data_IF_020429322035
#
_entry.id   IF_020429322035
#
_cell.length_a   1.000
_cell.length_b   1.000
_cell.length_c   1.000
_cell.angle_alpha   90.00
_cell.angle_beta   90.00
_cell.angle_gamma   90.00
#
_symmetry.space_group_name_H-M   'P 1'
#
loop_
_entity.id
_entity.type
_entity.pdbx_description
1 polymer ?
#
# COMPACT_ATOMS: atom_id res chain seq x y z
N UNK A 1 37.87 -4.10 16.55
CA UNK A 1 37.06 -2.88 16.37
C UNK A 1 35.77 -3.31 15.51
N UNK A 2 35.34 -4.06 14.83
CA UNK A 2 34.09 -4.07 14.49
C UNK A 2 33.09 -4.40 15.49
N UNK A 3 33.53 -5.88 16.08
CA UNK A 3 32.24 -6.12 17.39
C UNK A 3 32.45 -5.04 18.61
N UNK A 4 33.13 -4.43 19.18
CA UNK A 4 33.07 -3.31 19.77
C UNK A 4 32.22 -1.78 18.98
N UNK A 5 32.46 -1.43 18.12
CA UNK A 5 31.47 -0.82 17.56
C UNK A 5 30.24 -1.22 17.34
N UNK A 6 29.85 -2.37 17.63
CA UNK A 6 28.44 -2.71 17.67
C UNK A 6 27.73 -3.30 18.98
N UNK A 7 28.40 -3.41 19.79
CA UNK A 7 28.13 -3.73 21.28
C UNK A 7 28.01 -2.20 21.79
N UNK A 8 28.76 -1.02 21.73
CA UNK A 8 28.18 0.05 21.80
C UNK A 8 27.13 0.79 21.34
N UNK A 9 26.99 0.55 19.69
CA UNK A 9 25.74 0.88 19.40
C UNK A 9 24.55 0.04 19.94
N UNK A 10 24.73 -0.96 20.27
CA UNK A 10 23.84 -1.49 21.02
C UNK A 10 23.12 -0.72 22.44
N UNK A 11 23.93 -0.80 23.08
CA UNK A 11 23.87 -0.44 24.23
C UNK A 11 22.93 1.81 24.24
N UNK A 12 23.86 1.90 22.82
CA UNK A 12 23.30 3.61 22.82
C UNK A 12 21.73 2.91 22.61
N UNK A 13 21.14 2.06 21.43
CA UNK A 13 20.09 2.03 21.38
C UNK A 13 19.01 1.47 22.44
N UNK A 14 19.80 0.56 23.10
CA UNK A 14 19.30 0.07 24.43
C UNK A 14 18.70 1.20 25.28
N UNK A 15 19.68 1.78 25.35
CA UNK A 15 19.26 3.06 26.65
C UNK A 15 18.24 3.81 25.51
N UNK A 16 18.40 4.70 24.46
CA UNK A 16 17.11 5.49 23.77
C UNK A 16 15.83 4.68 23.77
N UNK A 17 15.76 2.84 23.69
CA UNK A 17 14.62 2.80 23.97
C UNK A 17 14.07 2.46 25.37
N UNK A 18 14.81 1.91 26.49
CA UNK A 18 14.39 2.88 27.60
C UNK A 18 13.32 4.09 28.32
N UNK A 19 13.80 5.33 27.07
CA UNK A 19 14.02 6.48 27.40
C UNK A 19 11.75 6.24 26.66
N UNK A 20 11.54 5.31 26.20
CA UNK A 20 10.28 5.70 25.47
C UNK A 20 9.02 5.00 26.65
N UNK A 21 8.90 6.56 26.48
CA UNK A 21 7.22 6.51 27.56
C UNK A 21 5.98 5.00 27.15
N UNK A 22 6.10 4.53 27.97
CA UNK A 22 5.32 3.14 28.32
C UNK A 22 3.69 3.45 28.38
N UNK A 23 3.73 4.65 28.15
CA UNK A 23 1.69 4.95 28.32
C UNK A 23 1.26 4.78 26.92
N UNK A 24 -0.20 4.33 27.36
CA UNK A 24 -0.89 4.32 25.83
C UNK A 24 -1.25 4.38 24.93
N UNK A 25 -1.62 5.74 25.44
CA UNK A 25 -1.71 7.22 24.44
C UNK A 25 -0.02 7.30 23.44
N UNK A 26 0.56 7.19 23.79
CA UNK A 26 2.35 7.27 23.33
C UNK A 26 2.04 6.12 22.63
N UNK A 27 2.38 5.01 22.71
CA UNK A 27 2.19 3.61 22.35
C UNK A 27 1.02 3.75 21.15
N UNK A 28 -0.10 4.24 21.52
CA UNK A 28 -1.17 4.64 20.13
C UNK A 28 -0.22 5.41 18.92
N UNK A 29 0.63 6.49 19.55
CA UNK A 29 0.74 7.60 18.80
C UNK A 29 1.93 6.93 17.39
N UNK A 30 2.78 6.47 18.25
CA UNK A 30 3.81 5.58 17.96
C UNK A 30 3.81 4.52 16.81
N UNK A 31 2.60 3.53 16.81
CA UNK A 31 2.38 3.06 16.05
C UNK A 31 1.46 3.59 14.85
N UNK A 32 0.81 5.09 15.03
CA UNK A 32 0.34 5.38 14.14
C UNK A 32 1.62 6.15 13.05
N UNK A 33 2.20 6.48 13.85
CA UNK A 33 3.59 7.10 13.14
C UNK A 33 4.47 6.32 12.25
N UNK A 34 4.55 4.90 12.90
CA UNK A 34 5.09 4.01 12.06
C UNK A 34 4.56 3.69 10.69
N UNK A 35 3.46 3.20 11.53
CA UNK A 35 1.86 3.06 10.47
C UNK A 35 2.24 4.17 8.77
N UNK A 36 2.36 5.47 9.57
CA UNK A 36 2.08 6.67 8.28
C UNK A 36 4.00 6.29 7.34
N UNK A 37 4.81 5.93 8.35
CA UNK A 37 5.91 6.13 7.72
C UNK A 37 6.13 4.77 6.48
N UNK A 38 5.70 3.20 7.19
CA UNK A 38 5.45 2.34 6.00
C UNK A 38 4.70 2.70 4.76
N UNK A 39 3.38 3.18 5.19
CA UNK A 39 2.89 3.63 4.20
C UNK A 39 3.19 4.57 3.15
N UNK A 40 4.26 5.57 3.72
CA UNK A 40 4.74 6.65 2.83
C UNK A 40 5.90 5.44 1.80
N UNK A 41 6.45 5.01 2.86
CA UNK A 41 7.38 4.15 1.93
C UNK A 41 6.94 3.46 0.92
N UNK A 42 6.31 2.41 1.13
CA UNK A 42 5.47 1.65 0.27
C UNK A 42 5.12 2.53 -0.80
N UNK A 43 4.69 3.62 -1.08
CA UNK A 43 4.13 4.60 -2.24
C UNK A 43 5.57 4.90 -2.43
N UNK A 44 6.68 5.21 -1.72
CA UNK A 44 8.02 5.86 -2.71
C UNK A 44 8.42 5.00 -3.31
N UNK A 45 8.49 3.71 -3.03
CA UNK A 45 9.50 2.71 -3.56
C UNK A 45 8.71 2.02 -4.28
N UNK A 46 7.31 1.39 -4.42
CA UNK A 46 6.66 0.19 -4.69
C UNK A 46 6.47 0.78 -6.09
N UNK A 47 5.59 1.98 -5.91
CA UNK A 47 4.77 2.67 -7.05
C UNK A 47 5.88 2.64 -7.91
N UNK A 48 6.87 3.56 -7.63
CA UNK A 48 7.64 4.54 -8.53
C UNK A 48 8.18 3.54 -9.43
N UNK A 49 8.81 2.17 -8.55
CA UNK A 49 9.58 0.50 -9.43
C UNK A 49 8.86 0.23 -10.33
N UNK A 50 7.42 0.16 -9.59
CA UNK A 50 6.40 -0.75 -10.55
C UNK A 50 6.00 0.36 -11.64
N UNK A 51 5.53 1.46 -11.53
CA UNK A 51 5.21 2.28 -12.55
C UNK A 51 6.58 2.69 -13.53
N UNK A 52 7.68 2.49 -13.20
CA UNK A 52 9.07 2.68 -13.82
C UNK A 52 9.27 1.03 -14.87
N UNK A 53 8.81 0.18 -14.43
CA UNK A 53 8.30 -1.28 -14.65
C UNK A 53 7.46 -1.66 -15.99
N UNK A 54 5.89 -1.21 -15.84
CA UNK A 54 4.92 -0.97 -16.39
C UNK A 54 5.26 0.08 -17.96
N UNK A 55 6.10 1.54 -17.62
CA UNK A 55 6.25 2.47 -18.36
C UNK A 55 7.45 2.03 -19.43
N UNK A 56 8.30 1.59 -19.46
CA UNK A 56 9.18 0.69 -19.85
C UNK A 56 8.99 -0.33 -20.57
N UNK A 57 8.21 -1.05 -19.97
CA UNK A 57 7.51 -2.59 -21.09
C UNK A 57 6.55 -2.68 -21.63
N UNK A 58 5.39 -1.66 -21.46
CA UNK A 58 3.90 -1.89 -21.81
C UNK A 58 3.90 -0.24 -22.88
N UNK A 59 4.86 0.89 -22.60
CA UNK A 59 4.55 1.49 -22.82
C UNK A 59 2.91 2.39 -23.28
N UNK A 60 2.25 2.23 -21.62
CA UNK A 60 1.27 2.48 -21.20
C UNK A 60 -0.44 1.93 -22.58
N UNK A 61 0.21 0.51 -23.01
CA UNK A 61 -0.62 -0.39 -23.65
C UNK A 61 -1.41 -1.94 -22.50
N UNK A 62 -1.55 -1.12 -21.19
CA UNK A 62 -2.19 -1.63 -20.27
C UNK A 62 -3.89 -1.83 -20.83
N UNK A 63 -4.14 -2.64 -21.43
CA UNK A 63 -5.77 -2.30 -21.50
C UNK A 63 -6.75 -2.62 -21.12
N UNK A 64 -6.42 -4.19 -20.02
CA UNK A 64 -7.31 -4.59 -18.86
C UNK A 64 -6.38 -5.04 -17.57
N UNK A 65 -7.03 -4.63 -16.68
CA UNK A 65 -6.33 -5.03 -15.14
C UNK A 65 -7.48 -5.89 -14.12
N UNK A 66 -6.92 -7.20 -13.87
CA UNK A 66 -7.77 -7.65 -12.60
C UNK A 66 -6.89 -7.55 -11.33
N UNK A 67 -7.98 -6.75 -10.66
CA UNK A 67 -7.51 -6.64 -9.14
C UNK A 67 -8.38 -7.62 -7.97
N UNK A 68 -7.41 -8.49 -7.41
CA UNK A 68 -7.52 -9.58 -6.66
C UNK A 68 -7.54 -9.12 -5.46
N UNK A 69 -8.70 -8.91 -4.48
CA UNK A 69 -8.59 -8.21 -2.97
C UNK A 69 -8.30 -6.61 -3.19
N UNK A 70 -8.69 -6.10 -3.93
CA UNK A 70 -8.49 -4.76 -4.20
C UNK A 70 -8.58 -3.36 -3.03
N UNK A 71 -9.09 -4.03 -1.91
CA UNK A 71 -8.73 -3.49 -0.80
C UNK A 71 -9.64 -2.15 -0.41
N UNK A 72 -8.54 -1.39 -0.38
CA UNK A 72 -9.01 0.24 -0.34
C UNK A 72 -8.59 0.61 -1.94
N UNK A 73 -8.53 -0.06 -2.71
CA UNK A 73 -8.03 0.30 -4.25
C UNK A 73 -6.86 1.01 -4.36
N UNK A 74 -5.38 0.68 -3.96
CA UNK A 74 -4.36 0.96 -3.88
C UNK A 74 -3.71 0.34 -5.66
N UNK A 75 -3.78 -0.72 -6.21
CA UNK A 75 -3.61 -1.23 -7.16
C UNK A 75 -4.73 -0.29 -8.05
N UNK A 76 -5.64 -0.53 -8.33
CA UNK A 76 -6.68 0.08 -8.87
C UNK A 76 -6.53 1.61 -9.15
N UNK A 77 -5.84 2.36 -8.24
CA UNK A 77 -5.54 3.82 -8.52
C UNK A 77 -4.19 3.90 -9.41
N UNK A 78 -3.51 3.00 -8.96
CA UNK A 78 -2.06 2.84 -9.42
C UNK A 78 -2.11 2.66 -10.97
N UNK A 79 -3.07 1.83 -11.66
CA UNK A 79 -3.48 1.45 -12.79
C UNK A 79 -4.27 2.63 -13.55
N UNK A 80 -4.70 3.23 -13.08
CA UNK A 80 -5.87 4.70 -13.59
C UNK A 80 -4.83 5.57 -13.94
N UNK A 81 -3.61 5.87 -13.12
CA UNK A 81 -2.34 6.81 -13.25
C UNK A 81 -1.43 5.88 -14.14
N UNK A 82 -1.49 4.60 -14.74
CA UNK A 82 -0.82 4.36 -15.93
C UNK A 82 -1.69 5.04 -17.10
N UNK A 83 -2.72 4.21 -17.19
CA UNK A 83 -3.82 4.32 -18.22
C UNK A 83 -5.40 4.53 -17.93
N UNK A 84 -5.91 5.91 -18.03
CA UNK A 84 -6.83 6.10 -17.38
C UNK A 84 -8.13 5.24 -17.87
N UNK A 85 -7.49 4.61 -19.40
CA UNK A 85 -9.30 4.32 -19.97
C UNK A 85 -8.80 2.62 -19.99
N UNK A 86 -8.13 2.38 -19.11
CA UNK A 86 -8.01 0.62 -19.41
C UNK A 86 -9.08 0.36 -18.11
N UNK A 87 -9.78 -0.66 -18.67
CA UNK A 87 -10.73 -1.90 -18.11
C UNK A 87 -10.19 -2.27 -16.78
N UNK A 88 -10.78 -2.22 -15.75
CA UNK A 88 -10.51 -2.73 -14.61
C UNK A 88 -11.56 -3.47 -14.17
N UNK A 89 -10.98 -4.89 -13.59
CA UNK A 89 -12.03 -5.98 -12.84
C UNK A 89 -11.51 -5.76 -11.74
N UNK A 90 -12.17 -5.49 -10.62
CA UNK A 90 -11.66 -6.21 -9.28
C UNK A 90 -12.74 -6.82 -8.52
N UNK A 91 -12.23 -7.16 -7.88
CA UNK A 91 -12.98 -8.19 -6.56
C UNK A 91 -12.15 -7.75 -5.25
N UNK A 92 -13.47 -7.15 -4.36
CA UNK A 92 -13.07 -7.35 -2.59
C UNK A 92 -14.37 -8.13 -2.00
N UNK A 93 -14.22 -9.24 -1.39
CA UNK A 93 -15.03 -9.86 -0.14
C UNK A 93 -15.97 -8.94 0.72
N UNK A 94 -14.45 -8.32 1.04
CA UNK A 94 -15.18 -7.27 2.34
C UNK A 94 -16.66 -6.25 2.07
N UNK A 95 -17.82 -6.47 2.57
CA UNK A 95 -18.24 -5.80 2.00
C UNK A 95 -18.15 -4.26 2.50
N UNK A 96 -17.98 -3.87 3.54
CA UNK A 96 -17.58 -2.20 4.08
C UNK A 96 -16.60 -1.64 2.94
N UNK A 97 -15.34 -3.06 2.64
CA UNK A 97 -14.49 -2.35 1.73
C UNK A 97 -15.03 -2.15 0.34
N UNK A 98 -15.98 -2.95 -0.17
CA UNK A 98 -16.54 -3.08 -1.81
C UNK A 98 -17.45 -1.95 -1.67
N UNK A 99 -18.50 -1.52 -0.72
CA UNK A 99 -18.53 0.02 -0.67
C UNK A 99 -18.24 1.23 -0.41
N UNK A 100 -16.76 1.31 0.11
CA UNK A 100 -16.03 1.82 -0.17
C UNK A 100 -15.78 2.36 -1.48
N UNK A 101 -15.34 1.18 -2.42
CA UNK A 101 -14.86 0.77 -3.90
C UNK A 101 -15.71 1.69 -4.85
N UNK A 102 -17.34 1.18 -4.40
CA UNK A 102 -18.74 1.84 -5.69
C UNK A 102 -18.27 2.75 -5.15
N UNK A 103 -18.34 3.70 -4.19
CA UNK A 103 -18.44 5.16 -3.46
C UNK A 103 -17.27 6.10 -4.82
N UNK A 104 -16.17 5.45 -4.41
CA UNK A 104 -14.73 5.60 -4.85
C UNK A 104 -14.50 5.76 -6.50
N UNK A 105 -15.54 4.78 -7.25
CA UNK A 105 -15.22 4.76 -8.17
C UNK A 105 -16.38 4.72 -9.15
N UNK A 106 -17.32 5.42 -8.64
CA UNK A 106 -18.73 6.02 -9.26
C UNK A 106 -18.62 6.21 -10.30
N UNK A 107 -17.99 7.63 -11.09
CA UNK A 107 -17.53 8.30 -11.71
C UNK A 107 -16.52 7.48 -12.68
N UNK A 108 -16.29 6.33 -12.75
CA UNK A 108 -15.20 5.25 -13.59
C UNK A 108 -16.18 4.34 -14.11
N UNK A 109 -16.69 4.20 -15.96
CA UNK A 109 -17.10 3.39 -16.17
C UNK A 109 -16.79 2.08 -16.98
N UNK A 110 -14.70 2.54 -16.83
CA UNK A 110 -14.11 1.77 -17.25
C UNK A 110 -14.02 0.53 -15.81
N UNK A 111 -14.41 0.64 -14.92
CA UNK A 111 -14.14 -0.29 -13.50
C UNK A 111 -15.36 -1.28 -13.41
N UNK A 112 -15.04 -2.61 -13.20
CA UNK A 112 -16.11 -3.39 -12.70
C UNK A 112 -15.80 -3.57 -11.20
N UNK A 113 -16.92 -3.40 -10.57
CA UNK A 113 -16.43 -4.27 -9.26
C UNK A 113 -17.56 -5.27 -8.57
N UNK A 114 -16.72 -6.41 -7.89
CA UNK A 114 -17.61 -7.68 -7.52
C UNK A 114 -17.02 -7.93 -6.19
N UNK A 115 -18.32 -7.75 -5.31
CA UNK A 115 -18.36 -8.44 -3.95
C UNK A 115 -18.03 -10.01 -3.81
N UNK A 116 -16.66 -9.96 -4.36
CA UNK A 116 -16.34 -11.87 -4.19
C UNK A 116 -14.61 -11.94 -3.96
N UNK A 117 -14.42 -13.11 -3.17
CA UNK A 117 -13.55 -13.91 -3.27
C UNK A 117 -12.97 -14.71 -4.38
N UNK A 118 -12.23 -14.44 -4.43
CA UNK A 118 -10.99 -15.87 -5.35
C UNK A 118 -10.43 -16.86 -4.87
N UNK A 119 -11.17 -18.05 -5.20
CA UNK A 119 -10.57 -19.15 -4.10
C UNK A 119 -10.83 -20.76 -5.58
N UNK A 120 -9.42 -21.77 -5.74
CA UNK A 120 -9.44 -22.98 -6.58
C UNK A 120 -10.75 -23.59 -5.54
#
# INVERSE_FOLDING_TARGET
MLALKQRTSERIFQFFLDQIPQNKIFKKLMRWLVMKLVMLNERMIFDKRLIKFYKSNFQNKINVVIDVGANTGQSTDLFLKLNPNCKIIAFEPIPSLYQKLKRKYSDKPNIQLFQLGISD
#
